data_IF_921286007560
#
_entry.id   IF_921286007560
#
_cell.length_a   1.000
_cell.length_b   1.000
_cell.length_c   1.000
_cell.angle_alpha   90.00
_cell.angle_beta   90.00
_cell.angle_gamma   90.00
#
_symmetry.space_group_name_H-M   'P 1'
#
loop_
_entity.id
_entity.type
_entity.pdbx_description
1 polymer ?
#
# COMPACT_ATOMS: atom_id res chain seq x y z
N UNK A 1 -34.35 17.56 -21.14
CA UNK A 1 -34.60 16.48 -20.91
C UNK A 1 -33.54 15.78 -19.55
N UNK A 2 -33.17 15.53 -18.90
CA UNK A 2 -32.12 15.17 -18.25
C UNK A 2 -32.25 13.34 -17.97
N UNK A 3 -31.10 13.21 -19.00
CA UNK A 3 -30.93 11.80 -18.74
C UNK A 3 -29.93 10.69 -17.87
N UNK A 4 -30.04 9.78 -17.46
CA UNK A 4 -29.29 9.26 -16.57
C UNK A 4 -27.38 8.90 -16.83
N UNK A 5 -26.95 9.36 -15.97
CA UNK A 5 -25.36 9.02 -16.07
C UNK A 5 -24.85 7.60 -16.24
N UNK A 6 -24.11 6.92 -17.03
CA UNK A 6 -23.28 5.85 -16.84
C UNK A 6 -22.99 5.55 -16.16
N UNK A 7 -22.67 5.89 -14.30
CA UNK A 7 -22.71 5.23 -13.59
C UNK A 7 -24.58 4.85 -13.04
N UNK A 8 -24.80 5.76 -13.03
CA UNK A 8 -26.25 5.13 -12.94
C UNK A 8 -26.57 3.62 -13.50
N UNK A 9 -26.42 3.97 -15.40
CA UNK A 9 -26.89 2.43 -15.95
C UNK A 9 -26.25 1.72 -15.45
N UNK A 10 -24.72 1.79 -15.11
CA UNK A 10 -23.81 0.26 -14.59
C UNK A 10 -24.76 0.22 -13.47
N UNK A 11 -24.75 0.53 -12.24
CA UNK A 11 -25.37 0.29 -11.62
C UNK A 11 -26.56 -0.59 -11.13
N UNK A 12 -27.65 -0.22 -12.38
CA UNK A 12 -28.88 -1.14 -12.54
C UNK A 12 -28.86 -2.18 -13.53
N UNK A 13 -27.26 -2.63 -14.13
CA UNK A 13 -27.26 -3.72 -14.56
C UNK A 13 -26.92 -4.97 -13.12
N UNK A 14 -26.80 -4.58 -12.02
CA UNK A 14 -26.31 -5.38 -11.17
C UNK A 14 -27.50 -5.46 -10.44
N UNK A 15 -28.09 -7.39 -9.80
CA UNK A 15 -29.18 -7.70 -9.09
C UNK A 15 -28.86 -6.76 -7.49
N UNK A 16 -29.47 -5.60 -7.66
CA UNK A 16 -29.74 -4.80 -6.64
C UNK A 16 -31.43 -4.16 -6.59
N UNK A 17 -32.03 -4.79 -5.34
CA UNK A 17 -33.06 -3.64 -5.22
C UNK A 17 -32.54 -2.85 -3.73
N UNK A 18 -32.17 -1.91 -4.26
CA UNK A 18 -31.38 -1.02 -3.60
C UNK A 18 -32.50 0.30 -3.46
N UNK A 19 -33.11 1.02 -2.73
CA UNK A 19 -34.43 1.52 -3.03
C UNK A 19 -34.14 2.99 -3.44
N UNK A 20 -33.26 3.59 -3.53
CA UNK A 20 -33.05 3.94 -4.49
C UNK A 20 -32.70 4.28 -5.92
N UNK A 21 -32.96 3.30 -6.89
CA UNK A 21 -32.77 2.77 -7.85
C UNK A 21 -34.18 2.79 -9.08
N UNK A 22 -35.32 2.80 -8.01
CA UNK A 22 -36.59 2.88 -8.63
C UNK A 22 -37.17 3.91 -9.46
N UNK A 23 -36.64 5.00 -9.60
CA UNK A 23 -36.94 6.44 -10.10
C UNK A 23 -36.09 6.26 -11.38
N UNK A 24 -34.65 5.76 -11.55
CA UNK A 24 -33.85 5.56 -12.49
C UNK A 24 -34.37 4.50 -13.30
N UNK A 25 -35.39 3.33 -12.80
CA UNK A 25 -35.73 2.28 -13.83
C UNK A 25 -37.19 2.72 -14.38
N UNK A 26 -38.00 3.41 -13.71
CA UNK A 26 -39.09 4.26 -14.39
C UNK A 26 -38.27 5.21 -15.74
N UNK A 27 -37.65 5.92 -15.28
CA UNK A 27 -36.72 6.83 -16.46
C UNK A 27 -36.35 5.85 -17.65
N UNK A 28 -35.90 4.86 -17.29
CA UNK A 28 -35.39 4.54 -18.05
C UNK A 28 -36.44 3.30 -18.59
N UNK A 29 -37.22 3.15 -18.44
CA UNK A 29 -38.82 2.17 -19.37
C UNK A 29 -39.23 3.27 -19.83
N UNK A 30 -38.90 4.60 -20.25
CA UNK A 30 -40.23 5.78 -20.78
C UNK A 30 -39.05 6.56 -21.55
N UNK A 31 -37.17 6.26 -21.34
CA UNK A 31 -36.86 7.24 -22.22
C UNK A 31 -35.84 6.41 -23.30
N UNK A 32 -36.24 6.58 -24.52
CA UNK A 32 -35.07 5.84 -25.63
C UNK A 32 -33.94 5.62 -25.65
N UNK A 33 -33.25 7.21 -25.59
CA UNK A 33 -32.01 7.22 -25.40
C UNK A 33 -30.93 6.63 -24.48
N UNK A 34 -31.80 6.48 -23.28
CA UNK A 34 -31.07 5.69 -22.04
C UNK A 34 -30.89 4.46 -22.32
N UNK A 35 -31.97 3.87 -22.86
CA UNK A 35 -32.23 1.98 -23.22
C UNK A 35 -31.16 1.87 -24.63
N UNK A 36 -30.91 2.97 -25.46
CA UNK A 36 -30.65 2.76 -26.07
C UNK A 36 -28.13 3.01 -25.97
N UNK A 37 -28.27 3.52 -24.55
CA UNK A 37 -27.01 4.01 -24.17
C UNK A 37 -26.93 2.44 -23.10
N UNK A 38 -27.94 1.69 -22.69
CA UNK A 38 -27.96 0.78 -21.40
C UNK A 38 -27.35 -0.39 -22.72
N UNK A 39 -28.33 -0.86 -24.20
CA UNK A 39 -27.78 -1.47 -24.89
C UNK A 39 -26.41 -1.55 -24.91
N UNK A 40 -26.01 -0.54 -25.37
CA UNK A 40 -24.65 -0.04 -25.86
C UNK A 40 -23.39 -0.57 -24.85
N UNK A 41 -23.44 -0.52 -23.60
CA UNK A 41 -23.07 -0.88 -22.43
C UNK A 41 -22.94 -2.66 -22.54
N UNK A 42 -24.64 -3.39 -22.33
CA UNK A 42 -24.16 -4.80 -22.60
C UNK A 42 -23.41 -5.27 -23.64
N UNK A 43 -23.69 -4.60 -25.08
CA UNK A 43 -22.91 -4.97 -26.37
C UNK A 43 -21.56 -4.84 -25.52
N UNK A 44 -20.86 -3.92 -25.38
CA UNK A 44 -19.19 -3.41 -25.08
C UNK A 44 -19.25 -5.03 -23.58
N UNK A 45 -19.81 -5.32 -22.70
CA UNK A 45 -19.69 -6.28 -21.87
C UNK A 45 -19.50 -7.67 -22.62
N UNK A 46 -20.56 -7.72 -23.75
CA UNK A 46 -20.43 -9.20 -24.19
C UNK A 46 -19.52 -9.24 -25.21
N UNK A 47 -18.72 -7.73 -25.85
CA UNK A 47 -17.33 -7.87 -26.56
C UNK A 47 -16.11 -8.23 -25.86
N UNK A 48 -15.84 -7.91 -24.15
CA UNK A 48 -14.95 -8.13 -23.53
C UNK A 48 -15.47 -9.82 -22.90
N UNK A 49 -16.79 -9.97 -22.35
CA UNK A 49 -16.86 -11.43 -22.51
C UNK A 49 -16.31 -12.03 -23.05
N UNK A 50 -16.42 -11.89 -24.70
CA UNK A 50 -16.18 -12.88 -26.10
C UNK A 50 -14.66 -13.18 -26.33
N UNK A 51 -13.90 -12.18 -25.43
CA UNK A 51 -12.51 -12.16 -25.99
C UNK A 51 -11.76 -13.62 -25.49
N UNK A 52 -10.68 -14.10 -26.37
CA UNK A 52 -10.37 -15.42 -26.64
C UNK A 52 -9.80 -15.34 -24.96
N UNK A 53 -9.37 -16.86 -24.37
CA UNK A 53 -9.28 -16.71 -23.03
C UNK A 53 -7.53 -16.99 -23.46
N UNK A 54 -6.91 -15.86 -23.18
CA UNK A 54 -5.29 -15.61 -23.48
C UNK A 54 -4.97 -17.03 -22.50
N UNK A 55 -3.88 -17.85 -22.83
CA UNK A 55 -3.51 -18.78 -21.60
C UNK A 55 -1.70 -18.09 -21.57
N UNK A 56 -1.06 -18.01 -20.95
CA UNK A 56 0.46 -17.54 -20.93
C UNK A 56 0.76 -18.61 -21.01
N UNK A 57 2.13 -18.66 -22.31
CA UNK A 57 3.01 -19.52 -22.74
C UNK A 57 3.25 -20.08 -20.79
N UNK A 58 3.58 -21.97 -20.86
CA UNK A 58 3.93 -22.18 -19.65
C UNK A 58 4.59 -22.05 -19.19
N UNK A 59 5.85 -22.11 -20.34
CA UNK A 59 7.47 -21.70 -20.18
C UNK A 59 7.65 -19.68 -19.52
N UNK A 60 7.22 -18.91 -19.91
CA UNK A 60 7.31 -17.78 -19.55
C UNK A 60 7.18 -17.45 -17.75
N UNK A 61 6.69 -18.70 -17.09
CA UNK A 61 6.96 -18.50 -15.91
C UNK A 61 8.01 -18.97 -15.10
N UNK A 62 9.15 -19.96 -15.37
CA UNK A 62 10.54 -20.08 -15.36
C UNK A 62 11.16 -18.86 -15.59
N UNK A 63 11.01 -17.61 -16.91
CA UNK A 63 11.45 -16.60 -17.33
C UNK A 63 11.47 -16.11 -16.04
N UNK A 64 10.39 -15.04 -15.70
CA UNK A 64 10.01 -14.43 -14.90
C UNK A 64 10.65 -14.61 -13.69
N UNK A 65 10.54 -15.69 -13.29
CA UNK A 65 11.34 -16.31 -12.50
C UNK A 65 12.63 -16.05 -11.59
N UNK A 66 13.35 -16.61 -12.72
CA UNK A 66 14.79 -16.71 -13.52
C UNK A 66 15.37 -14.77 -13.57
N UNK A 67 14.44 -14.15 -14.05
CA UNK A 67 14.10 -12.51 -14.00
C UNK A 67 14.57 -11.98 -12.70
N UNK A 68 13.47 -12.61 -11.75
CA UNK A 68 13.30 -11.92 -10.40
C UNK A 68 14.50 -12.34 -9.56
N UNK A 69 14.92 -13.61 -9.57
CA UNK A 69 16.10 -14.19 -8.91
C UNK A 69 17.38 -13.51 -9.52
N UNK A 70 17.98 -13.34 -10.34
CA UNK A 70 18.67 -12.60 -11.03
C UNK A 70 19.07 -11.20 -10.37
N UNK A 71 17.60 -10.57 -10.51
CA UNK A 71 17.61 -9.62 -9.81
C UNK A 71 17.56 -9.27 -8.52
N UNK A 72 17.48 -10.04 -7.54
CA UNK A 72 17.64 -10.22 -6.55
C UNK A 72 19.30 -10.89 -6.06
N UNK A 73 19.72 -11.46 -6.76
CA UNK A 73 21.33 -11.73 -6.73
C UNK A 73 22.13 -10.92 -7.00
N UNK A 74 21.45 -9.97 -8.07
CA UNK A 74 22.79 -8.74 -8.12
C UNK A 74 22.59 -7.34 -7.13
N UNK A 75 21.36 -7.66 -6.64
CA UNK A 75 21.30 -6.70 -5.43
C UNK A 75 22.08 -7.24 -3.76
N UNK A 76 21.88 -8.04 -3.99
CA UNK A 76 22.63 -8.98 -3.01
C UNK A 76 23.79 -9.05 -2.85
N UNK A 77 24.65 -9.22 -4.28
CA UNK A 77 26.08 -9.15 -4.67
C UNK A 77 26.67 -7.44 -4.26
N UNK A 78 25.92 -6.68 -4.66
CA UNK A 78 26.01 -5.10 -5.03
C UNK A 78 25.96 -4.92 -3.28
N UNK A 79 25.46 -5.08 -3.08
CA UNK A 79 25.34 -4.85 -0.89
C UNK A 79 26.51 -5.52 -0.61
N UNK A 80 27.07 -6.97 -0.52
CA UNK A 80 27.72 -7.50 -0.47
C UNK A 80 29.17 -7.03 -0.45
N UNK A 81 28.93 -6.21 -1.83
CA UNK A 81 30.23 -5.48 -2.45
C UNK A 81 30.36 -4.11 -1.55
N UNK A 82 29.72 -3.23 -0.96
CA UNK A 82 29.53 -2.26 -0.27
C UNK A 82 29.90 -2.82 1.33
N UNK A 83 29.34 -3.98 1.84
CA UNK A 83 29.98 -4.61 3.14
C UNK A 83 31.69 -4.93 2.82
N UNK A 84 32.27 -5.51 1.71
CA UNK A 84 33.96 -5.36 1.73
C UNK A 84 34.84 -4.17 2.21
N UNK A 85 33.98 -2.96 1.36
CA UNK A 85 34.85 -1.53 1.58
C UNK A 85 34.32 -0.59 2.80
N UNK A 86 33.34 -1.32 3.41
CA UNK A 86 33.24 -0.68 4.70
C UNK A 86 33.73 -1.54 5.65
N UNK A 87 34.62 -2.74 5.61
CA UNK A 87 35.16 -3.45 6.50
C UNK A 87 36.62 -2.66 6.36
N UNK A 88 37.62 -2.05 5.32
CA UNK A 88 38.27 -1.53 5.19
C UNK A 88 38.34 -0.10 5.88
N UNK A 89 37.17 0.42 5.82
CA UNK A 89 37.11 1.90 6.12
C UNK A 89 36.77 1.82 7.73
N UNK A 90 36.60 0.75 8.41
CA UNK A 90 36.02 1.02 9.83
C UNK A 90 37.33 0.57 10.58
N UNK A 91 38.32 0.10 10.05
CA UNK A 91 39.92 -0.07 10.40
C UNK A 91 40.26 1.27 10.70
N UNK A 92 40.30 1.94 9.59
CA UNK A 92 40.90 3.77 9.27
C UNK A 92 40.43 4.28 10.17
N UNK A 93 38.82 4.86 10.49
CA UNK A 93 38.10 5.50 11.06
C UNK A 93 38.24 5.13 12.83
N UNK A 94 39.01 4.03 13.19
CA UNK A 94 38.97 3.43 14.59
C UNK A 94 40.29 4.08 14.95
N UNK A 95 41.12 4.19 14.07
CA UNK A 95 42.63 4.75 14.66
C UNK A 95 42.12 6.80 14.59
N UNK A 96 41.17 7.30 14.18
CA UNK A 96 41.45 8.43 13.66
C UNK A 96 40.82 8.99 14.76
N UNK A 97 39.40 8.29 15.97
CA UNK A 97 38.28 9.12 16.79
C UNK A 97 38.70 8.57 17.63
N UNK A 98 39.36 8.75 18.26
CA UNK A 98 39.49 8.92 20.33
C UNK A 98 39.66 9.97 20.52
N UNK A 99 38.01 10.69 21.36
CA UNK A 99 38.01 11.61 21.90
C UNK A 99 37.16 12.41 21.33
N UNK A 100 35.72 12.29 21.12
CA UNK A 100 34.46 13.35 21.44
C UNK A 100 33.31 12.89 22.79
N UNK A 101 32.84 13.20 23.61
CA UNK A 101 32.27 13.17 24.28
C UNK A 101 30.59 13.19 23.46
N UNK A 102 29.75 12.74 23.90
CA UNK A 102 28.29 11.96 23.47
C UNK A 102 26.99 13.00 24.81
N UNK A 103 25.96 13.19 23.78
CA UNK A 103 24.63 13.31 24.75
C UNK A 103 23.90 12.36 24.60
N UNK A 104 22.99 11.35 25.40
CA UNK A 104 22.67 9.96 25.24
C UNK A 104 21.17 10.00 25.73
N UNK A 105 21.17 11.22 26.54
CA UNK A 105 19.59 10.19 27.21
C UNK A 105 18.62 10.96 26.84
N UNK A 106 18.61 12.45 25.73
CA UNK A 106 17.28 13.09 25.47
C UNK A 106 17.13 11.99 24.10
N UNK A 107 17.75 11.26 23.21
CA UNK A 107 17.11 10.65 22.45
C UNK A 107 16.49 9.22 22.59
N UNK A 108 17.14 8.78 23.83
CA UNK A 108 16.04 7.30 23.90
C UNK A 108 14.82 7.62 24.78
N UNK A 109 14.68 8.75 25.05
CA UNK A 109 13.15 8.97 25.67
C UNK A 109 12.06 9.17 24.83
N UNK A 110 12.49 10.03 23.36
CA UNK A 110 11.83 10.38 22.28
C UNK A 110 12.02 8.93 21.36
N UNK A 111 12.87 7.87 21.53
CA UNK A 111 12.88 6.36 20.49
C UNK A 111 11.28 5.89 21.45
N UNK A 112 11.48 5.70 22.88
CA UNK A 112 10.31 5.33 23.22
C UNK A 112 8.92 6.02 23.26
N UNK A 113 8.93 7.04 23.49
CA UNK A 113 7.52 7.48 22.96
C UNK A 113 6.87 7.13 21.62
N UNK A 114 8.16 7.14 20.44
CA UNK A 114 7.42 6.83 19.16
C UNK A 114 7.49 5.79 18.79
N UNK A 115 8.03 4.44 19.88
CA UNK A 115 7.71 3.12 19.25
C UNK A 115 6.57 2.89 20.34
N UNK A 116 5.65 3.50 21.26
CA UNK A 116 4.40 3.55 21.86
C UNK A 116 3.28 4.41 20.79
N UNK A 117 4.08 5.24 19.99
CA UNK A 117 2.47 6.13 19.30
C UNK A 117 2.37 5.24 17.99
N UNK A 118 3.29 4.74 17.71
CA UNK A 118 3.06 3.43 16.72
C UNK A 118 2.44 2.23 16.88
N UNK A 119 2.85 1.63 18.38
CA UNK A 119 2.01 0.40 18.65
C UNK A 119 0.80 0.89 19.15
N UNK A 120 0.45 2.47 18.91
CA UNK A 120 -1.45 2.52 19.53
C UNK A 120 -2.13 2.85 18.09
N UNK A 121 -1.35 3.23 17.14
CA UNK A 121 -1.91 3.10 15.74
C UNK A 121 -2.07 1.72 14.84
N UNK A 122 -1.14 0.86 14.89
CA UNK A 122 -1.35 -0.76 14.88
C UNK A 122 -2.48 -1.36 15.59
N UNK A 123 -2.44 -0.61 16.91
CA UNK A 123 -4.19 -1.53 17.79
C UNK A 123 -5.13 -0.78 17.00
N UNK A 124 -5.10 0.49 16.96
CA UNK A 124 -6.39 0.69 15.87
C UNK A 124 -6.98 0.26 14.95
N UNK A 125 -5.73 0.41 13.78
CA UNK A 125 -6.10 -0.39 12.47
C UNK A 125 -6.66 -1.98 12.58
N UNK A 126 -5.62 -2.66 13.85
CA UNK A 126 -6.46 -4.38 13.97
C UNK A 126 -8.00 -4.30 14.77
N UNK A 127 -8.68 -3.19 15.30
CA UNK A 127 -9.26 -2.89 15.70
C UNK A 127 -10.40 -2.37 14.64
N UNK A 128 -10.25 -1.35 13.70
CA UNK A 128 -11.08 -1.40 13.12
C UNK A 128 -11.11 -2.41 11.97
N UNK A 129 -10.47 -3.57 12.01
CA UNK A 129 -10.49 -4.79 11.08
C UNK A 129 -10.78 -4.36 9.33
N UNK A 130 -10.04 -3.90 8.42
CA UNK A 130 -9.88 -3.14 7.47
C UNK A 130 -10.08 -3.95 6.30
N UNK A 131 -9.60 -5.53 6.15
CA UNK A 131 -9.74 -6.55 5.93
C UNK A 131 -11.33 -7.30 5.73
N UNK A 132 -11.98 -6.92 6.60
CA UNK A 132 -13.24 -7.35 6.81
C UNK A 132 -14.43 -6.39 6.14
N UNK A 133 -13.64 -5.34 5.36
CA UNK A 133 -14.39 -4.55 4.90
C UNK A 133 -14.25 -4.17 2.86
N UNK A 134 -15.57 -4.03 2.60
CA UNK A 134 -15.23 -4.22 1.16
C UNK A 134 -14.87 -2.92 0.73
N UNK A 135 -13.85 -2.62 0.07
CA UNK A 135 -13.42 -1.23 -0.40
C UNK A 135 -13.12 -1.19 -1.70
N UNK A 136 -13.29 0.29 -2.41
CA UNK A 136 -13.03 0.35 -3.70
C UNK A 136 -11.76 0.41 -4.36
N UNK A 137 -11.56 -0.13 -5.52
CA UNK A 137 -10.41 -0.64 -6.35
C UNK A 137 -9.24 0.39 -5.92
N UNK A 138 -9.80 1.91 -6.36
CA UNK A 138 -8.66 3.12 -5.84
C UNK A 138 -8.13 2.91 -4.52
N UNK A 139 -9.05 2.82 -3.65
CA UNK A 139 -8.53 2.88 -2.44
C UNK A 139 -7.59 2.01 -1.81
N UNK A 140 -7.84 0.84 -2.54
CA UNK A 140 -7.51 -0.54 -2.21
C UNK A 140 -6.08 -0.56 -2.50
N UNK A 141 -5.82 0.02 -4.20
CA UNK A 141 -4.45 0.74 -4.47
C UNK A 141 -3.53 1.18 -3.45
N UNK A 142 -4.16 2.42 -2.75
CA UNK A 142 -3.82 3.12 -1.74
C UNK A 142 -3.03 2.97 -0.69
N UNK A 143 -3.98 1.82 -0.65
CA UNK A 143 -3.76 1.39 1.19
C UNK A 143 -2.60 0.14 0.89
N UNK A 144 -2.81 -0.14 -0.08
CA UNK A 144 -1.68 -1.28 -0.62
C UNK A 144 -0.50 -0.90 -0.63
N UNK A 145 -0.15 0.27 -1.26
CA UNK A 145 0.80 1.20 -1.53
C UNK A 145 1.76 1.60 -0.31
N UNK A 146 0.74 2.23 0.57
CA UNK A 146 1.40 2.32 2.21
C UNK A 146 1.73 1.28 2.66
N UNK A 147 1.06 0.22 2.44
CA UNK A 147 1.17 -1.11 3.56
C UNK A 147 2.72 -1.98 2.76
N UNK A 148 2.89 -2.04 1.41
CA UNK A 148 4.56 -1.90 0.90
C UNK A 148 5.35 -1.18 1.37
N UNK A 149 5.09 -0.01 2.05
CA UNK A 149 6.12 1.32 2.11
C UNK A 149 6.42 0.54 3.40
N UNK A 150 5.38 0.60 4.23
CA UNK A 150 5.39 0.19 5.85
C UNK A 150 6.42 -1.48 5.76
N UNK A 151 6.12 -2.64 5.28
CA UNK A 151 6.71 -3.57 5.32
C UNK A 151 8.34 -3.60 4.63
N UNK A 152 8.61 -2.25 3.94
CA UNK A 152 9.69 -2.38 3.42
C UNK A 152 10.41 -1.20 4.87
N UNK A 153 10.12 -0.78 5.53
CA UNK A 153 10.41 0.04 6.60
C UNK A 153 11.10 -0.60 7.73
N UNK A 154 9.54 -1.38 7.63
CA UNK A 154 9.71 -2.61 9.43
C UNK A 154 11.33 -3.84 8.70
N UNK A 155 11.50 -3.68 7.58
CA UNK A 155 12.81 -4.88 7.61
C UNK A 155 14.04 -3.99 7.34
N UNK A 156 14.16 -2.63 7.14
CA UNK A 156 15.02 -1.85 7.52
C UNK A 156 15.27 -1.35 8.94
N UNK A 157 14.06 -1.33 9.54
CA UNK A 157 14.07 -1.17 11.34
C UNK A 157 14.88 -2.68 11.75
N UNK A 158 14.36 -3.52 11.57
CA UNK A 158 14.45 -4.80 12.05
C UNK A 158 16.13 -4.87 11.43
N UNK A 159 16.37 -4.68 10.50
CA UNK A 159 18.19 -4.27 10.01
C UNK A 159 19.20 -3.83 10.56
N UNK A 160 18.40 -2.36 11.09
CA UNK A 160 19.11 -1.42 11.84
C UNK A 160 19.38 -1.48 13.47
N UNK A 161 18.64 -2.53 14.01
CA UNK A 161 18.19 -2.98 15.44
C UNK A 161 19.17 -4.18 15.59
N UNK A 162 19.42 -5.10 14.06
CA UNK A 162 19.96 -6.22 14.45
C UNK A 162 21.64 -5.75 14.76
N UNK A 163 21.64 -4.84 13.72
CA UNK A 163 23.23 -3.84 13.53
C UNK A 163 23.54 -2.58 15.04
N UNK A 164 22.63 -3.13 15.83
CA UNK A 164 22.59 -2.01 17.31
C UNK A 164 23.94 -1.45 17.74
N UNK A 165 25.11 -2.17 17.33
CA UNK A 165 26.46 -1.63 17.72
C UNK A 165 27.07 -0.73 16.99
N UNK A 166 26.42 -0.40 15.87
CA UNK A 166 26.90 0.60 14.51
C UNK A 166 26.07 1.27 14.44
N UNK A 167 24.87 1.29 14.89
CA UNK A 167 23.29 2.30 14.57
C UNK A 167 23.44 3.09 15.80
N UNK A 168 22.98 4.66 14.98
CA UNK A 168 22.75 5.43 16.35
C UNK A 168 21.70 5.81 16.68
N UNK A 169 20.92 5.95 18.22
CA UNK A 169 19.96 6.04 18.23
C UNK A 169 18.91 7.03 17.58
N UNK A 170 19.78 7.61 16.76
CA UNK A 170 19.01 8.90 16.01
C UNK A 170 18.70 8.27 14.75
N UNK A 171 19.21 7.25 13.81
CA UNK A 171 19.01 6.53 12.93
C UNK A 171 17.40 5.86 13.11
N UNK A 172 17.58 4.77 13.85
CA UNK A 172 16.47 4.46 14.57
C UNK A 172 15.32 5.59 15.32
N UNK A 173 15.49 6.16 15.81
CA UNK A 173 14.54 7.26 15.89
C UNK A 173 14.25 7.75 14.76
N UNK A 174 14.66 8.17 13.37
CA UNK A 174 14.41 8.32 12.61
C UNK A 174 13.26 7.51 11.53
N UNK A 175 13.78 6.55 11.70
CA UNK A 175 13.07 5.26 10.85
C UNK A 175 11.68 5.37 11.97
N UNK A 176 11.75 4.77 13.45
CA UNK A 176 10.31 5.21 13.70
C UNK A 176 9.47 6.54 13.54
N UNK A 177 9.85 7.11 13.49
CA UNK A 177 9.33 8.13 12.94
C UNK A 177 8.68 8.65 11.52
N UNK A 178 9.18 7.73 10.41
CA UNK A 178 8.76 7.51 9.16
C UNK A 178 7.46 6.70 9.11
N UNK A 179 7.56 5.29 10.03
CA UNK A 179 6.47 4.32 10.47
C UNK A 179 5.47 4.63 11.00
N UNK A 180 5.58 6.13 12.02
CA UNK A 180 4.57 6.57 12.28
C UNK A 180 3.76 7.08 11.74
N UNK A 181 4.50 8.33 10.55
CA UNK A 181 4.00 9.11 9.56
C UNK A 181 3.29 7.67 8.65
N UNK A 182 3.96 6.25 8.22
CA UNK A 182 2.56 5.59 7.14
C UNK A 182 1.67 4.93 7.80
N UNK A 183 1.55 4.66 9.22
CA UNK A 183 0.64 4.20 10.02
C UNK A 183 -0.26 5.24 9.87
N UNK A 184 -0.08 6.77 9.84
CA UNK A 184 -1.36 7.55 10.19
C UNK A 184 -1.89 7.81 9.54
N UNK A 185 -1.12 7.96 7.64
CA UNK A 185 -1.39 7.93 6.45
C UNK A 185 -2.40 6.71 6.46
N UNK A 186 -2.37 5.54 6.85
CA UNK A 186 -2.99 3.98 6.44
C UNK A 186 -4.79 4.14 7.65
N UNK A 187 -4.62 4.97 8.78
CA UNK A 187 -5.44 4.82 9.54
C UNK A 187 -6.56 5.65 8.54
N UNK A 188 -5.45 7.19 8.07
CA UNK A 188 -6.48 8.03 7.38
C UNK A 188 -7.22 7.92 6.22
N UNK A 189 -6.66 6.81 5.24
CA UNK A 189 -7.34 6.10 4.37
C UNK A 189 -8.56 5.49 4.41
N UNK A 190 -8.44 4.78 5.99
CA UNK A 190 -9.74 3.95 6.40
C UNK A 190 -10.68 4.59 7.11
N UNK A 191 -10.04 5.47 7.83
CA UNK A 191 -11.20 6.25 8.44
C UNK A 191 -12.22 7.98 7.57
N UNK A 192 -11.33 8.11 6.62
CA UNK A 192 -11.85 9.07 6.04
C UNK A 192 -12.80 8.36 4.60
N UNK A 193 -13.07 7.19 4.74
CA UNK A 193 -14.06 6.69 4.47
C UNK A 193 -15.17 5.99 5.45
N UNK A 194 -15.27 5.64 6.47
CA UNK A 194 -16.38 5.38 7.25
C UNK A 194 -17.27 7.02 7.62
N UNK A 195 -16.61 8.12 7.31
CA UNK A 195 -17.52 9.25 7.04
C UNK A 195 -18.49 9.52 5.91
N UNK A 196 -17.48 8.87 4.59
CA UNK A 196 -18.33 8.74 3.46
C UNK A 196 -18.96 7.71 2.79
N UNK A 197 -19.27 6.90 3.71
CA UNK A 197 -19.99 5.57 3.33
C UNK A 197 -20.71 5.47 4.32
N UNK A 198 -21.05 6.19 5.49
CA UNK A 198 -22.20 6.49 6.10
C UNK A 198 -23.25 7.77 6.25
N UNK A 199 -23.15 8.39 4.84
CA UNK A 199 -23.96 9.01 3.96
C UNK A 199 -24.74 8.80 2.96
#
# INVERSE_FOLDING_TARGET
MNHLTLDVLVGLREPGTEPGQAAARQHLDSCTHCQAELERLHQRVARLKSLPTLRPARDRWPETRARFQAERRRRRTRLAGFTGLAAAASVAAFLAVGNVPRPVEMTGDQLSQVMERSQVLESALNEYNPEGRVIDGRTARIAGEIEDRIARLDRELEMTELLRQQATDQDLLKLWRERVGLLDALVDVHVTRASNAGL
#
